data_IF_849880310268
#
_entry.id   IF_849880310268
#
_cell.length_a   1.000
_cell.length_b   1.000
_cell.length_c   1.000
_cell.angle_alpha   90.00
_cell.angle_beta   90.00
_cell.angle_gamma   90.00
#
_symmetry.space_group_name_H-M   'P 1'
#
loop_
_entity.id
_entity.type
_entity.pdbx_description
1 polymer ?
#
# COMPACT_ATOMS: atom_id res chain seq x y z
N UNK A 1 9.24 -6.69 -63.15
CA UNK A 1 8.98 -5.20 -63.96
C UNK A 1 7.86 -4.86 -62.68
N UNK A 2 8.27 -3.87 -61.72
CA UNK A 2 7.08 -3.56 -60.80
C UNK A 2 6.26 -2.13 -61.40
N UNK A 3 5.15 -2.96 -61.48
CA UNK A 3 3.80 -1.63 -61.56
C UNK A 3 3.69 -0.70 -60.52
N UNK A 4 3.69 0.85 -60.31
CA UNK A 4 3.33 1.66 -59.76
C UNK A 4 2.12 2.06 -60.11
N UNK A 5 1.31 1.96 -58.64
CA UNK A 5 -0.25 2.68 -58.28
C UNK A 5 0.37 4.03 -58.14
N UNK A 6 -0.23 5.10 -58.41
CA UNK A 6 -0.02 6.65 -58.03
C UNK A 6 -1.41 6.64 -57.85
N UNK A 7 -2.26 7.18 -56.51
CA UNK A 7 -3.14 7.99 -56.21
C UNK A 7 -2.97 9.25 -56.47
N UNK A 8 -3.87 10.24 -57.25
CA UNK A 8 -3.54 11.82 -57.16
C UNK A 8 -4.38 12.03 -55.86
N UNK A 9 -3.92 13.08 -55.71
CA UNK A 9 -4.80 14.13 -54.45
C UNK A 9 -4.26 15.81 -54.85
N UNK A 10 -5.23 16.09 -55.44
CA UNK A 10 -5.20 18.01 -55.39
C UNK A 10 -5.01 18.68 -53.69
N UNK A 11 -4.03 19.22 -53.74
CA UNK A 11 -4.06 20.31 -52.43
C UNK A 11 -5.17 21.34 -52.77
N UNK A 12 -6.37 21.41 -52.37
CA UNK A 12 -6.94 22.41 -52.20
C UNK A 12 -7.09 23.07 -50.93
N UNK A 13 -6.75 24.44 -50.76
CA UNK A 13 -6.38 25.54 -50.17
C UNK A 13 -8.13 25.67 -49.91
N UNK A 14 -8.90 25.47 -49.47
CA UNK A 14 -10.52 25.31 -48.80
C UNK A 14 -11.36 24.83 -49.39
N UNK A 15 -12.40 24.64 -48.97
CA UNK A 15 -13.71 24.22 -49.49
C UNK A 15 -14.13 23.00 -50.55
N UNK A 16 -14.60 21.87 -49.74
CA UNK A 16 -15.46 20.56 -50.12
C UNK A 16 -15.81 20.45 -51.42
N UNK A 17 -14.91 20.29 -52.28
CA UNK A 17 -15.43 19.45 -53.19
C UNK A 17 -14.85 18.19 -53.15
N UNK A 18 -15.35 16.83 -53.38
CA UNK A 18 -14.52 15.67 -53.59
C UNK A 18 -14.38 15.59 -55.06
N UNK A 19 -12.72 15.72 -54.72
CA UNK A 19 -12.25 15.21 -56.28
C UNK A 19 -11.97 14.20 -56.93
N UNK A 20 -12.65 13.65 -57.55
CA UNK A 20 -12.77 12.60 -58.23
C UNK A 20 -11.23 12.06 -58.71
N UNK A 21 -10.83 10.80 -57.91
CA UNK A 21 -9.57 10.18 -57.77
C UNK A 21 -9.63 9.86 -59.63
N UNK A 22 -8.67 10.59 -60.16
CA UNK A 22 -8.34 10.05 -61.54
C UNK A 22 -7.26 9.54 -60.92
N UNK A 23 -6.99 8.27 -61.61
CA UNK A 23 -5.93 7.32 -61.25
C UNK A 23 -4.71 7.50 -62.43
N UNK A 24 -3.51 7.94 -62.45
CA UNK A 24 -2.45 8.34 -63.18
C UNK A 24 -1.88 7.43 -62.89
N UNK A 25 -1.26 6.50 -64.00
CA UNK A 25 -0.23 5.42 -64.17
C UNK A 25 1.16 5.81 -64.58
N UNK A 26 1.99 5.72 -63.75
CA UNK A 26 3.69 6.56 -63.93
C UNK A 26 4.41 5.37 -65.17
N UNK A 27 4.19 4.74 -66.35
CA UNK A 27 5.04 3.72 -66.49
C UNK A 27 6.30 3.56 -66.28
N UNK A 28 7.40 4.69 -65.91
CA UNK A 28 8.57 4.67 -66.15
C UNK A 28 8.98 5.81 -65.21
N UNK A 29 10.09 5.44 -64.18
CA UNK A 29 11.32 6.81 -63.78
C UNK A 29 12.65 6.59 -63.93
N UNK A 30 13.00 7.02 -65.25
CA UNK A 30 14.35 6.97 -65.94
C UNK A 30 14.94 8.14 -66.30
N UNK A 31 15.99 8.26 -65.59
CA UNK A 31 16.98 9.64 -65.99
C UNK A 31 16.89 10.78 -65.22
N UNK A 32 16.13 10.88 -64.37
CA UNK A 32 15.90 12.63 -63.51
C UNK A 32 16.59 12.29 -61.64
N UNK A 33 17.50 13.11 -61.14
CA UNK A 33 17.90 13.16 -60.03
C UNK A 33 16.99 12.72 -58.73
N UNK A 34 17.27 12.14 -57.94
CA UNK A 34 16.09 12.25 -56.76
C UNK A 34 17.08 12.29 -55.56
N UNK A 35 16.35 13.40 -54.59
CA UNK A 35 16.32 13.98 -53.70
C UNK A 35 15.52 13.76 -52.19
N UNK A 36 15.61 12.81 -51.52
CA UNK A 36 15.31 12.66 -50.19
C UNK A 36 15.50 13.47 -49.24
N UNK A 37 13.94 13.96 -48.89
CA UNK A 37 13.23 14.89 -48.14
C UNK A 37 13.63 14.38 -46.43
N UNK A 38 14.41 15.06 -45.71
CA UNK A 38 14.17 14.69 -44.41
C UNK A 38 13.05 14.79 -43.35
N UNK A 39 12.81 15.97 -43.36
CA UNK A 39 11.63 16.63 -42.31
C UNK A 39 10.45 17.08 -43.66
N UNK A 40 9.20 16.68 -42.97
CA UNK A 40 7.71 16.94 -43.44
C UNK A 40 8.08 18.85 -43.90
N UNK A 41 8.56 19.63 -42.61
CA UNK A 41 8.54 20.98 -43.08
C UNK A 41 9.49 21.52 -44.37
N UNK A 42 10.54 20.54 -44.80
CA UNK A 42 11.38 20.79 -46.44
C UNK A 42 10.37 20.75 -47.61
N UNK A 43 10.11 19.45 -46.86
CA UNK A 43 9.03 18.86 -48.47
C UNK A 43 8.04 19.59 -48.89
N UNK A 44 7.31 20.13 -47.57
CA UNK A 44 6.16 21.48 -47.74
C UNK A 44 6.41 22.75 -48.00
N UNK A 45 7.86 22.75 -47.96
CA UNK A 45 8.51 24.75 -48.23
C UNK A 45 8.93 24.31 -49.81
N UNK A 46 9.56 22.92 -50.49
CA UNK A 46 9.52 22.52 -51.79
C UNK A 46 8.59 22.72 -52.45
N UNK A 47 7.53 22.43 -52.06
CA UNK A 47 5.95 22.59 -52.48
C UNK A 47 5.97 24.17 -52.65
N UNK A 48 5.90 24.76 -51.94
CA UNK A 48 5.53 26.18 -51.93
C UNK A 48 6.27 27.04 -53.36
N UNK A 49 7.78 26.56 -52.57
CA UNK A 49 8.24 27.54 -53.42
C UNK A 49 8.30 27.64 -54.90
N UNK A 50 7.80 26.13 -55.17
CA UNK A 50 8.19 25.75 -56.68
C UNK A 50 6.36 25.63 -57.24
N UNK A 51 5.31 26.14 -56.41
CA UNK A 51 3.93 26.39 -56.67
C UNK A 51 3.13 25.42 -57.11
N UNK A 52 3.95 24.14 -56.46
CA UNK A 52 3.41 22.71 -57.33
C UNK A 52 2.02 22.55 -56.47
N UNK A 53 1.22 22.10 -56.99
CA UNK A 53 -0.74 22.44 -56.93
C UNK A 53 -0.85 20.49 -56.82
N UNK A 54 0.19 19.67 -57.12
CA UNK A 54 0.24 18.67 -57.15
C UNK A 54 1.29 17.22 -56.42
N UNK A 55 0.90 16.37 -55.58
CA UNK A 55 1.61 15.82 -55.10
C UNK A 55 1.45 14.24 -55.23
N UNK A 56 2.40 13.45 -55.78
CA UNK A 56 2.06 12.06 -55.89
C UNK A 56 2.39 11.05 -54.64
N UNK A 57 1.67 10.02 -54.91
CA UNK A 57 2.20 8.95 -53.77
C UNK A 57 1.97 7.72 -54.45
N UNK A 58 2.70 7.44 -53.61
CA UNK A 58 3.66 5.65 -53.96
C UNK A 58 3.26 5.14 -53.15
N UNK A 59 2.74 4.20 -53.51
CA UNK A 59 2.10 2.92 -52.74
C UNK A 59 3.14 1.71 -53.41
N UNK A 60 4.15 1.09 -53.07
CA UNK A 60 4.72 -0.47 -52.68
C UNK A 60 2.94 -1.50 -52.51
N UNK A 61 2.92 -1.70 -53.73
CA UNK A 61 1.63 -3.03 -53.51
C UNK A 61 2.71 -4.23 -53.66
N UNK A 62 2.88 -4.51 -53.16
CA UNK A 62 3.73 -6.48 -52.88
C UNK A 62 2.16 -7.02 -52.63
N UNK A 63 2.61 -7.84 -53.98
CA UNK A 63 1.34 -9.22 -54.31
C UNK A 63 1.83 -10.52 -53.08
N UNK A 64 1.12 -10.44 -51.97
CA UNK A 64 1.13 -11.54 -51.35
C UNK A 64 1.26 -12.73 -51.97
N UNK A 65 2.02 -13.67 -51.41
CA UNK A 65 2.09 -15.27 -52.09
C UNK A 65 0.60 -15.46 -50.86
N UNK A 66 -0.24 -15.85 -51.21
CA UNK A 66 -1.73 -16.20 -50.55
C UNK A 66 -1.83 -17.59 -49.43
N UNK A 67 -0.29 -17.66 -49.27
CA UNK A 67 -0.05 -18.61 -48.18
C UNK A 67 0.45 -18.44 -46.54
N UNK A 68 1.00 -16.94 -46.42
CA UNK A 68 0.95 -16.21 -45.55
C UNK A 68 0.03 -15.79 -44.45
N UNK A 69 -0.31 -17.30 -43.35
CA UNK A 69 -1.26 -16.82 -42.44
C UNK A 69 -0.91 -15.92 -41.16
N UNK A 70 0.53 -15.28 -41.04
CA UNK A 70 0.45 -14.62 -40.49
C UNK A 70 0.21 -12.85 -40.26
N UNK A 71 -0.11 -12.29 -39.77
CA UNK A 71 -1.04 -10.70 -39.62
C UNK A 71 -0.01 -9.71 -39.35
N UNK A 72 1.38 -9.51 -39.83
CA UNK A 72 1.98 -8.69 -39.80
C UNK A 72 1.61 -7.78 -40.65
N UNK A 73 1.22 -6.62 -40.49
CA UNK A 73 1.24 -5.48 -41.49
C UNK A 73 2.64 -5.14 -42.71
N UNK A 74 3.02 -5.91 -43.42
CA UNK A 74 3.97 -5.24 -44.18
C UNK A 74 3.77 -3.73 -44.47
N UNK A 75 4.43 -2.87 -43.80
CA UNK A 75 4.55 -1.66 -44.21
C UNK A 75 6.06 -1.82 -44.52
N UNK A 76 5.94 -1.33 -46.07
CA UNK A 76 6.86 -1.06 -46.97
C UNK A 76 6.32 0.67 -47.35
N UNK A 77 7.61 1.62 -47.13
CA UNK A 77 7.20 3.12 -47.28
C UNK A 77 6.53 3.44 -48.01
N UNK A 78 5.25 4.28 -47.98
CA UNK A 78 4.47 5.10 -48.72
C UNK A 78 5.33 6.68 -48.69
N UNK A 79 5.89 6.68 -50.33
CA UNK A 79 6.19 7.83 -50.87
C UNK A 79 5.42 8.83 -51.24
N UNK A 80 5.64 10.14 -50.43
CA UNK A 80 5.07 11.52 -51.37
C UNK A 80 5.93 12.10 -52.13
N UNK A 81 6.43 12.43 -53.15
CA UNK A 81 6.74 12.83 -54.12
C UNK A 81 6.09 13.83 -55.20
N UNK A 82 7.38 14.85 -55.38
CA UNK A 82 6.61 15.90 -56.48
C UNK A 82 8.45 16.33 -57.62
N UNK A 83 7.85 16.29 -58.74
CA UNK A 83 8.83 17.03 -59.86
C UNK A 83 8.58 18.73 -59.69
N UNK A 84 10.48 18.90 -59.60
CA UNK A 84 10.51 20.46 -59.90
C UNK A 84 12.40 20.71 -60.25
N UNK A 85 12.06 21.08 -61.69
CA UNK A 85 13.40 21.59 -62.17
C UNK A 85 14.14 20.50 -62.57
N UNK A 86 13.09 19.17 -63.12
CA UNK A 86 13.61 18.01 -63.54
C UNK A 86 14.31 16.78 -62.32
N UNK A 87 13.80 17.57 -61.32
CA UNK A 87 14.65 17.28 -59.86
C UNK A 87 13.00 15.84 -59.35
N UNK A 88 13.10 14.83 -59.21
CA UNK A 88 11.96 14.32 -57.79
C UNK A 88 12.54 14.21 -56.60
N UNK A 89 11.70 15.39 -55.86
CA UNK A 89 11.44 15.31 -54.54
C UNK A 89 10.77 14.83 -53.43
N UNK A 90 11.45 13.07 -52.88
CA UNK A 90 10.79 12.24 -52.22
C UNK A 90 11.03 12.83 -50.29
N UNK A 91 9.66 12.35 -49.72
CA UNK A 91 9.24 12.50 -48.57
C UNK A 91 8.75 11.10 -48.48
N UNK A 92 9.44 10.27 -47.02
CA UNK A 92 8.92 9.24 -46.64
C UNK A 92 7.81 9.42 -46.04
N UNK A 93 6.45 8.78 -45.99
CA UNK A 93 5.61 8.76 -45.17
C UNK A 93 5.15 7.69 -44.22
N UNK A 94 6.36 6.98 -43.86
CA UNK A 94 6.53 6.08 -42.73
C UNK A 94 5.40 5.16 -42.78
N UNK A 95 4.51 4.95 -43.61
CA UNK A 95 3.25 4.24 -43.63
C UNK A 95 2.18 4.86 -43.73
N UNK A 96 1.90 5.80 -43.72
CA UNK A 96 0.61 6.67 -43.38
C UNK A 96 0.10 7.04 -44.85
N UNK A 97 -0.99 7.12 -45.07
CA UNK A 97 -1.78 6.89 -45.86
C UNK A 97 -1.42 8.28 -47.29
N UNK A 98 -1.52 9.63 -46.34
CA UNK A 98 -1.66 10.61 -46.98
C UNK A 98 -1.00 11.66 -45.97
N UNK A 99 -0.73 12.80 -46.79
CA UNK A 99 0.38 14.06 -46.06
C UNK A 99 -0.40 13.81 -44.76
N UNK A 100 -1.56 14.51 -45.17
CA UNK A 100 -2.10 14.98 -43.70
C UNK A 100 -2.32 13.40 -42.40
N UNK A 101 -2.81 12.56 -43.12
CA UNK A 101 -2.88 11.64 -42.19
C UNK A 101 -1.34 11.13 -41.81
N UNK A 102 -0.21 11.65 -41.87
CA UNK A 102 0.85 11.84 -41.29
C UNK A 102 1.43 12.36 -40.62
N UNK A 103 0.93 13.55 -40.87
CA UNK A 103 0.77 14.86 -39.88
C UNK A 103 -0.06 14.54 -38.66
N UNK A 104 -0.76 14.18 -39.01
CA UNK A 104 -2.17 14.26 -37.73
C UNK A 104 -1.64 12.69 -36.90
N UNK A 105 -1.13 11.95 -37.29
CA UNK A 105 -0.83 11.02 -36.59
C UNK A 105 0.60 11.24 -35.49
N UNK A 106 1.75 12.29 -36.43
CA UNK A 106 2.85 12.66 -35.67
C UNK A 106 2.55 13.19 -34.62
N UNK A 107 1.51 14.31 -35.13
CA UNK A 107 1.47 15.65 -33.57
C UNK A 107 0.42 14.57 -32.82
N UNK A 108 -0.37 13.74 -32.91
CA UNK A 108 -0.95 12.94 -31.96
C UNK A 108 0.14 12.02 -31.41
N UNK A 109 1.25 12.01 -31.29
CA UNK A 109 2.43 11.01 -30.61
C UNK A 109 1.82 9.59 -31.07
N UNK A 110 1.24 9.27 -31.97
CA UNK A 110 1.19 7.71 -32.80
C UNK A 110 2.22 7.32 -32.93
N UNK A 111 2.80 5.73 -32.43
CA UNK A 111 4.21 5.38 -32.97
C UNK A 111 4.44 4.99 -34.00
N UNK A 112 3.27 4.53 -34.72
CA UNK A 112 3.62 4.07 -36.61
C UNK A 112 1.80 4.40 -36.88
N UNK A 113 2.05 4.33 -38.40
CA UNK A 113 0.86 4.61 -39.13
C UNK A 113 -0.36 3.73 -38.91
N UNK A 114 0.52 2.52 -38.92
CA UNK A 114 -0.85 1.19 -38.47
C UNK A 114 -2.25 1.49 -37.25
N UNK A 115 -0.94 2.00 -36.41
CA UNK A 115 -1.39 2.50 -34.98
C UNK A 115 -2.72 3.67 -35.18
N UNK A 116 -2.29 4.98 -35.91
CA UNK A 116 -2.72 5.91 -36.24
C UNK A 116 -3.86 5.19 -37.09
N UNK A 117 -4.16 4.38 -37.86
CA UNK A 117 -5.37 4.18 -38.92
C UNK A 117 -6.51 3.26 -38.11
N UNK A 118 -5.61 2.23 -37.06
CA UNK A 118 -6.08 1.03 -35.93
C UNK A 118 -7.43 2.58 -35.14
N UNK A 119 -6.30 3.56 -34.87
CA UNK A 119 -7.02 4.63 -33.51
C UNK A 119 -8.57 5.18 -34.12
N UNK A 120 -7.95 5.27 -36.29
CA UNK A 120 -8.80 6.54 -36.70
C UNK A 120 -10.13 5.47 -36.70
N UNK A 121 -10.03 3.92 -36.96
CA UNK A 121 -11.09 3.34 -37.19
C UNK A 121 -12.20 2.80 -36.29
N UNK A 122 -11.35 3.09 -35.10
CA UNK A 122 -12.25 2.97 -33.73
C UNK A 122 -12.82 4.22 -33.40
N UNK A 123 -12.83 5.22 -33.87
CA UNK A 123 -12.77 7.02 -33.82
C UNK A 123 -12.29 7.36 -32.42
N UNK A 124 -10.45 6.93 -32.00
CA UNK A 124 -10.10 7.83 -31.01
C UNK A 124 -9.11 8.39 -31.64
N UNK A 125 -8.50 9.64 -31.11
CA UNK A 125 -7.87 10.76 -31.95
C UNK A 125 -6.84 11.21 -30.78
N UNK A 126 -6.97 10.78 -29.57
CA UNK A 126 -5.96 10.22 -28.80
C UNK A 126 -5.09 9.20 -28.47
N UNK A 127 -3.60 9.15 -28.94
CA UNK A 127 -2.54 7.90 -28.88
C UNK A 127 -2.58 7.87 -27.60
N UNK A 128 -2.87 8.30 -26.53
CA UNK A 128 -2.59 8.01 -25.00
C UNK A 128 -3.39 6.51 -24.57
N UNK A 129 -4.80 7.30 -25.09
CA UNK A 129 -6.08 6.59 -24.41
C UNK A 129 -6.14 5.51 -25.69
N UNK A 130 -5.49 5.54 -27.21
CA UNK A 130 -5.81 3.92 -28.03
C UNK A 130 -4.63 3.32 -27.18
N UNK A 131 -3.44 3.53 -26.86
CA UNK A 131 -2.68 2.97 -25.70
C UNK A 131 -2.97 1.87 -24.90
N UNK A 132 -3.75 2.70 -24.11
CA UNK A 132 -4.60 2.34 -23.31
C UNK A 132 -5.50 1.33 -23.25
N UNK A 133 -6.61 1.85 -24.11
CA UNK A 133 -7.46 0.91 -24.96
C UNK A 133 -6.63 -0.61 -25.31
N UNK A 134 -5.90 -0.95 -26.38
CA UNK A 134 -5.06 -1.52 -26.80
C UNK A 134 -4.22 -2.66 -25.66
N UNK A 135 -3.61 -2.42 -24.73
CA UNK A 135 -2.53 -2.75 -23.79
C UNK A 135 -3.68 -3.44 -22.68
N UNK A 136 -5.14 -2.75 -23.05
CA UNK A 136 -5.72 -3.88 -21.55
C UNK A 136 -6.82 -4.55 -22.04
N UNK A 137 -7.12 -4.73 -23.48
CA UNK A 137 -8.11 -5.54 -23.94
C UNK A 137 -9.43 -5.41 -23.47
N UNK A 138 -9.72 -3.93 -23.15
CA UNK A 138 -11.26 -4.00 -23.28
C UNK A 138 -12.37 -4.32 -24.19
N UNK A 139 -13.77 -4.43 -23.75
CA UNK A 139 -14.68 -5.31 -25.01
C UNK A 139 -15.05 -3.99 -25.62
N UNK A 140 -15.08 -2.88 -25.67
CA UNK A 140 -15.06 -1.68 -26.28
C UNK A 140 -14.61 -0.41 -25.89
N UNK A 141 -14.57 0.29 -26.70
CA UNK A 141 -14.00 1.67 -26.68
C UNK A 141 -15.20 2.57 -25.47
N UNK A 142 -16.18 2.17 -25.37
CA UNK A 142 -16.79 2.72 -24.76
C UNK A 142 -16.36 2.63 -23.32
N UNK A 143 -16.36 1.73 -22.60
CA UNK A 143 -15.69 0.38 -21.43
C UNK A 143 -14.89 1.54 -21.00
N UNK A 144 -14.07 1.24 -21.81
CA UNK A 144 -12.53 2.16 -22.20
C UNK A 144 -12.17 3.59 -21.57
N UNK A 145 -13.07 4.00 -22.41
CA UNK A 145 -13.03 5.89 -22.20
C UNK A 145 -13.99 5.75 -20.97
N UNK A 146 -14.59 5.46 -20.48
CA UNK A 146 -15.30 5.07 -18.85
C UNK A 146 -14.37 4.60 -17.59
N UNK A 147 -13.65 3.52 -18.40
CA UNK A 147 -12.84 3.03 -16.91
C UNK A 147 -11.45 4.55 -17.02
N UNK A 148 -10.88 4.90 -18.10
CA UNK A 148 -10.10 6.23 -18.25
C UNK A 148 -10.50 7.15 -17.56
N UNK A 149 -11.93 7.63 -17.81
CA UNK A 149 -12.14 8.83 -16.76
C UNK A 149 -12.54 8.55 -15.28
N UNK A 150 -12.91 7.59 -15.23
CA UNK A 150 -13.06 6.64 -13.69
C UNK A 150 -12.00 6.70 -13.08
N UNK A 151 -10.16 6.43 -13.89
CA UNK A 151 -9.19 6.93 -13.17
C UNK A 151 -8.74 5.18 -13.28
N UNK A 152 -9.29 4.35 -13.84
CA UNK A 152 -8.20 2.90 -14.06
C UNK A 152 -7.50 2.90 -14.82
N UNK A 153 -6.34 4.00 -14.56
CA UNK A 153 -4.98 4.29 -15.21
C UNK A 153 -4.13 4.38 -14.23
N UNK A 154 -3.65 2.30 -13.86
CA UNK A 154 -2.91 2.26 -12.88
C UNK A 154 -1.28 2.64 -13.88
N UNK A 155 -1.02 2.60 -14.89
CA UNK A 155 0.55 3.09 -15.10
C UNK A 155 0.95 3.58 -14.92
N UNK A 156 0.11 5.43 -15.03
CA UNK A 156 0.74 6.34 -14.57
C UNK A 156 1.16 6.65 -12.97
N UNK A 157 0.89 5.59 -12.13
CA UNK A 157 1.35 5.35 -10.95
C UNK A 157 2.90 4.84 -10.81
N UNK A 158 3.28 3.88 -11.53
CA UNK A 158 4.82 3.56 -11.32
C UNK A 158 5.32 4.31 -12.00
N UNK A 159 5.50 5.25 -12.85
CA UNK A 159 6.26 6.25 -13.75
C UNK A 159 6.93 7.32 -12.36
N UNK A 160 6.04 7.53 -11.67
CA UNK A 160 6.33 9.05 -10.85
C UNK A 160 6.48 8.66 -9.25
N UNK A 161 6.40 7.47 -8.32
CA UNK A 161 6.27 7.51 -7.01
C UNK A 161 7.75 6.70 -6.22
N UNK A 162 9.13 7.05 -7.09
CA UNK A 162 10.37 6.90 -6.12
C UNK A 162 10.19 6.89 -4.92
N UNK A 163 9.30 7.55 -4.47
CA UNK A 163 9.84 7.85 -2.73
C UNK A 163 10.75 6.37 -1.93
N UNK A 164 11.89 7.07 -1.78
CA UNK A 164 12.75 6.25 -1.19
C UNK A 164 12.35 5.82 0.29
N UNK A 165 12.28 4.47 0.24
CA UNK A 165 12.22 4.14 1.76
C UNK A 165 13.37 2.95 2.24
N UNK A 166 14.53 3.67 2.91
CA UNK A 166 15.72 2.84 3.15
C UNK A 166 15.72 1.58 2.95
N UNK A 167 16.96 1.53 1.93
CA UNK A 167 17.75 0.92 2.77
C UNK A 167 17.64 -1.38 2.02
N UNK A 168 16.85 -1.40 1.13
CA UNK A 168 16.74 -2.71 0.14
C UNK A 168 16.41 -2.91 -0.89
N UNK A 169 17.12 -2.65 -2.02
CA UNK A 169 16.91 -2.51 -3.24
C UNK A 169 16.04 -3.78 -3.88
N UNK A 170 15.09 -3.75 -4.14
CA UNK A 170 14.57 -4.86 -5.18
C UNK A 170 13.57 -3.64 -6.28
N UNK A 171 14.33 -3.58 -7.41
CA UNK A 171 14.09 -3.16 -8.39
C UNK A 171 13.15 -4.02 -8.91
N UNK A 172 11.88 -4.53 -8.62
CA UNK A 172 10.97 -5.54 -8.88
C UNK A 172 9.96 -4.47 -10.13
N UNK A 173 11.02 -4.24 -11.30
CA UNK A 173 10.60 -4.08 -12.73
C UNK A 173 9.51 -5.31 -12.45
N UNK A 174 8.61 -5.02 -12.48
CA UNK A 174 7.17 -6.26 -12.70
C UNK A 174 7.31 -6.34 -14.21
N UNK A 175 8.21 -6.81 -14.80
CA UNK A 175 8.42 -7.12 -16.18
C UNK A 175 7.04 -7.75 -16.58
N UNK A 176 6.59 -8.33 -16.34
CA UNK A 176 4.86 -8.95 -16.10
C UNK A 176 4.06 -8.21 -15.46
N UNK A 177 3.94 -6.85 -16.07
CA UNK A 177 2.79 -5.77 -16.21
C UNK A 177 1.47 -7.29 -16.15
N UNK A 178 0.54 -7.66 -15.91
CA UNK A 178 -0.10 -8.60 -16.35
C UNK A 178 -1.08 -7.99 -17.57
N UNK A 179 -1.20 -8.27 -18.73
CA UNK A 179 -1.99 -8.23 -19.79
C UNK A 179 -3.43 -7.86 -18.96
N UNK A 180 -4.17 -6.59 -19.51
CA UNK A 180 -5.55 -6.56 -18.81
C UNK A 180 -6.09 -6.50 -17.20
N UNK A 181 -4.87 -5.90 -16.49
CA UNK A 181 -5.17 -5.88 -15.19
C UNK A 181 -5.76 -4.52 -14.96
N UNK A 182 -6.05 -3.20 -15.57
CA UNK A 182 -6.60 -1.78 -15.74
C UNK A 182 -7.90 -2.42 -16.04
N UNK A 183 -8.61 -3.48 -17.19
CA UNK A 183 -9.20 -3.76 -17.59
C UNK A 183 -10.23 -4.80 -16.46
N UNK A 184 -9.37 -5.38 -15.99
CA UNK A 184 -10.17 -6.57 -14.65
C UNK A 184 -10.92 -6.03 -13.72
N UNK A 185 -9.75 -4.90 -13.34
CA UNK A 185 -10.25 -3.99 -12.04
C UNK A 185 -11.09 -3.49 -12.43
N UNK A 186 -11.53 -2.39 -13.29
CA UNK A 186 -12.98 -1.62 -14.03
C UNK A 186 -14.09 -2.48 -14.08
N UNK A 187 -14.04 -4.04 -14.54
CA UNK A 187 -15.14 -4.94 -14.35
C UNK A 187 -15.81 -5.66 -13.40
N UNK A 188 -14.72 -5.66 -12.15
CA UNK A 188 -14.75 -6.13 -11.03
C UNK A 188 -15.08 -4.91 -9.90
N UNK A 189 -14.66 -3.68 -10.44
CA UNK A 189 -15.22 -2.62 -9.65
C UNK A 189 -16.65 -2.74 -10.22
N UNK A 190 -17.29 -2.34 -11.61
CA UNK A 190 -18.24 -2.33 -12.09
C UNK A 190 -19.33 -3.21 -11.40
N UNK A 191 -18.83 -4.58 -11.09
CA UNK A 191 -19.54 -5.65 -10.93
C UNK A 191 -19.85 -5.21 -9.58
N UNK A 192 -19.52 -5.25 -8.63
CA UNK A 192 -19.03 -4.82 -7.38
C UNK A 192 -20.00 -3.74 -6.94
N UNK A 193 -20.44 -2.39 -7.64
CA UNK A 193 -21.09 -1.85 -7.66
C UNK A 193 -20.34 0.03 -7.52
N UNK A 194 -18.58 -0.24 -7.83
CA UNK A 194 -17.97 1.05 -7.67
C UNK A 194 -18.24 1.45 -9.05
N UNK A 195 -18.06 3.07 -9.36
CA UNK A 195 -17.89 3.84 -10.28
C UNK A 195 -16.62 3.76 -10.70
N UNK A 196 -15.74 4.38 -9.87
CA UNK A 196 -14.41 5.37 -9.70
C UNK A 196 -13.30 4.30 -9.33
N UNK A 197 -12.23 4.71 -9.23
CA UNK A 197 -11.15 3.60 -9.18
C UNK A 197 -10.47 3.69 -7.62
N UNK A 198 -10.86 4.91 -7.13
CA UNK A 198 -10.65 5.84 -6.15
C UNK A 198 -10.96 5.05 -4.69
N UNK A 199 -12.62 4.77 -5.26
CA UNK A 199 -13.31 3.87 -3.96
C UNK A 199 -13.24 2.48 -4.14
N UNK A 200 -12.91 2.11 -5.54
CA UNK A 200 -12.95 0.22 -5.49
C UNK A 200 -11.27 0.25 -4.96
N UNK A 201 -10.40 1.18 -4.63
CA UNK A 201 -9.16 0.90 -4.19
C UNK A 201 -9.46 0.78 -2.51
N UNK A 202 -10.38 2.10 -2.07
CA UNK A 202 -10.46 2.03 -1.11
C UNK A 202 -10.94 0.68 -0.26
N UNK A 203 -12.19 0.33 -1.21
CA UNK A 203 -12.91 -0.73 -1.04
C UNK A 203 -11.47 -2.47 -0.79
N UNK A 204 -10.61 -2.10 -1.55
CA UNK A 204 -9.57 -3.63 -1.69
C UNK A 204 -8.70 -3.54 -0.09
N UNK A 205 -8.96 -2.25 0.11
CA UNK A 205 -8.20 -1.97 0.85
C UNK A 205 -8.43 -2.54 2.58
N UNK A 206 -9.73 -1.78 2.61
CA UNK A 206 -10.17 -2.14 3.83
C UNK A 206 -11.09 -3.59 3.91
N UNK A 207 -11.39 -4.34 2.85
CA UNK A 207 -11.71 -5.85 2.59
C UNK A 207 -10.56 -6.64 2.97
N UNK A 208 -9.14 -6.40 2.44
CA UNK A 208 -8.17 -7.01 2.58
C UNK A 208 -7.69 -6.92 4.14
N UNK A 209 -7.99 -6.20 5.19
CA UNK A 209 -8.13 -5.93 6.27
C UNK A 209 -9.04 -6.55 7.07
N UNK A 210 -10.06 -7.55 6.19
CA UNK A 210 -11.39 -8.10 6.78
C UNK A 210 -12.22 -7.31 6.85
N UNK A 211 -12.23 -6.42 6.82
CA UNK A 211 -13.87 -5.32 7.30
C UNK A 211 -14.50 -5.22 6.20
N UNK A 212 -15.87 -5.32 6.82
CA UNK A 212 -17.13 -5.15 5.70
C UNK A 212 -17.29 -4.12 5.13
N UNK A 213 -17.08 -3.01 5.87
CA UNK A 213 -18.12 -2.19 5.20
C UNK A 213 -16.57 -0.44 5.39
N UNK A 214 -16.43 0.11 4.87
CA UNK A 214 -15.59 1.60 5.13
C UNK A 214 -15.93 2.33 6.25
N UNK A 215 -17.13 2.06 6.70
CA UNK A 215 -17.49 3.15 7.82
C UNK A 215 -16.58 1.97 9.45
N UNK A 216 -17.11 0.65 9.17
CA UNK A 216 -16.69 -0.34 9.84
C UNK A 216 -14.80 -0.23 10.32
N UNK A 217 -13.86 0.16 9.15
CA UNK A 217 -12.86 -0.10 8.91
C UNK A 217 -11.91 1.80 9.60
N UNK A 218 -12.90 2.37 9.15
CA UNK A 218 -12.96 4.03 10.04
C UNK A 218 -13.29 4.03 11.54
N UNK A 219 -14.29 3.17 12.29
CA UNK A 219 -14.39 2.90 13.40
C UNK A 219 -13.42 2.13 13.96
N UNK A 220 -12.49 1.04 13.09
CA UNK A 220 -11.60 0.15 13.71
C UNK A 220 -10.29 1.00 14.37
N UNK A 221 -10.04 1.90 13.29
CA UNK A 221 -8.84 2.42 12.92
C UNK A 221 -9.05 3.65 13.32
N UNK A 222 -9.92 4.53 14.21
CA UNK A 222 -9.86 5.62 15.21
C UNK A 222 -9.60 4.81 16.73
N UNK A 223 -10.03 3.44 17.00
CA UNK A 223 -9.96 2.52 17.91
C UNK A 223 -8.34 2.36 17.94
N UNK A 224 -7.59 2.23 16.86
CA UNK A 224 -5.89 1.92 16.65
C UNK A 224 -6.02 0.69 16.29
N UNK A 225 -6.85 -0.08 15.83
CA UNK A 225 -6.99 -1.39 15.07
C UNK A 225 -6.47 -1.47 13.73
N UNK A 226 -5.75 -1.93 13.61
CA UNK A 226 -5.19 -2.47 12.20
C UNK A 226 -5.31 -3.02 11.40
N UNK A 227 -6.46 -4.24 11.79
CA UNK A 227 -7.50 -5.59 10.94
C UNK A 227 -8.76 -5.81 12.16
N UNK A 228 -9.62 -6.06 11.35
CA UNK A 228 -10.69 -6.77 11.87
C UNK A 228 -10.60 -7.99 12.81
N UNK A 229 -9.82 -8.61 12.66
CA UNK A 229 -9.48 -10.14 13.51
C UNK A 229 -9.22 -9.56 14.67
N UNK A 230 -8.63 -8.44 14.87
CA UNK A 230 -7.70 -7.98 15.91
C UNK A 230 -8.33 -6.95 17.11
N UNK A 231 -9.31 -6.05 16.13
CA UNK A 231 -10.26 -5.87 17.03
C UNK A 231 -11.68 -6.67 17.38
N UNK A 232 -11.80 -7.83 16.73
CA UNK A 232 -12.55 -8.76 17.42
C UNK A 232 -12.47 -9.63 18.48
N UNK A 233 -10.79 -9.86 18.41
CA UNK A 233 -10.72 -10.72 19.11
C UNK A 233 -9.92 -9.66 20.78
N UNK A 234 -9.50 -8.35 20.58
CA UNK A 234 -9.76 -7.56 21.77
C UNK A 234 -11.09 -7.03 22.33
N UNK A 235 -12.33 -6.68 21.24
CA UNK A 235 -13.92 -6.68 21.94
C UNK A 235 -14.30 -7.83 22.56
N UNK A 236 -13.80 -9.04 22.14
CA UNK A 236 -14.33 -10.23 23.15
C UNK A 236 -13.33 -10.36 24.54
N UNK A 237 -12.75 -9.80 24.57
CA UNK A 237 -11.37 -9.81 25.40
C UNK A 237 -11.88 -8.29 26.69
N UNK A 238 -12.95 -7.85 26.05
CA UNK A 238 -13.40 -6.93 26.52
C UNK A 238 -12.89 -5.16 26.82
N UNK A 239 -11.71 -5.47 25.56
CA UNK A 239 -10.98 -3.93 25.41
C UNK A 239 -12.03 -3.20 24.09
N UNK A 240 -11.46 -1.78 24.69
CA UNK A 240 -12.56 -1.21 23.49
C UNK A 240 -11.24 -0.23 22.54
N UNK A 241 -10.03 0.04 22.52
CA UNK A 241 -8.88 0.78 22.13
C UNK A 241 -8.05 -0.49 21.90
N UNK A 242 -6.93 -0.24 20.58
CA UNK A 242 -6.09 -1.05 20.66
C UNK A 242 -5.00 -0.89 21.59
N UNK A 243 -4.34 0.24 22.25
CA UNK A 243 -3.64 0.68 23.18
C UNK A 243 -3.37 -0.12 24.29
N UNK A 244 -4.96 -0.12 25.05
CA UNK A 244 -4.92 -1.00 25.98
C UNK A 244 -4.84 -1.99 25.95
N UNK A 245 -5.22 -2.90 24.56
CA UNK A 245 -5.24 -4.08 24.21
C UNK A 245 -3.85 -4.94 24.13
N UNK A 246 -2.92 -3.77 23.39
CA UNK A 246 -1.71 -4.00 22.77
C UNK A 246 -0.97 -4.00 24.54
N UNK A 247 -0.87 -3.17 25.38
CA UNK A 247 -0.75 -3.00 26.50
C UNK A 247 -0.23 -4.59 27.56
N UNK A 248 -1.92 -4.79 27.73
CA UNK A 248 -2.24 -5.91 28.02
C UNK A 248 -1.76 -7.30 28.04
N UNK A 249 -1.75 -7.15 26.38
CA UNK A 249 -1.06 -8.51 25.45
C UNK A 249 0.16 -8.41 26.01
N UNK A 250 1.49 -7.46 26.33
CA UNK A 250 2.64 -7.05 26.62
C UNK A 250 3.01 -7.87 27.74
N UNK A 251 1.38 -7.49 28.31
CA UNK A 251 2.38 -8.54 29.94
C UNK A 251 1.25 -9.78 30.11
N UNK A 252 1.44 -10.63 28.66
CA UNK A 252 0.25 -11.69 29.08
C UNK A 252 -1.05 -11.87 29.36
N UNK A 253 -1.64 -10.87 29.53
CA UNK A 253 -2.92 -10.33 29.91
C UNK A 253 -4.43 -10.63 28.79
N UNK A 254 -4.53 -11.60 28.87
CA UNK A 254 -5.95 -11.74 27.60
C UNK A 254 -7.04 -11.27 27.67
N UNK A 255 -7.50 -10.48 29.12
CA UNK A 255 -8.98 -10.02 29.66
C UNK A 255 -8.80 -8.73 29.77
N UNK A 256 -9.35 -7.64 29.76
CA UNK A 256 -9.66 -6.63 30.45
C UNK A 256 -9.53 -6.41 31.89
N UNK A 257 -10.65 -7.48 32.01
CA UNK A 257 -10.76 -8.05 33.33
C UNK A 257 -9.27 -7.71 34.17
N UNK A 258 -8.73 -9.00 34.06
CA UNK A 258 -7.59 -9.28 34.20
C UNK A 258 -6.37 -7.74 34.16
N UNK A 259 -6.75 -7.01 33.09
CA UNK A 259 -5.72 -5.86 32.91
C UNK A 259 -6.09 -4.91 34.06
N UNK A 260 -7.24 -4.49 34.15
CA UNK A 260 -8.09 -3.65 35.31
C UNK A 260 -7.42 -4.32 36.49
N UNK A 261 -7.84 -5.39 36.74
CA UNK A 261 -6.94 -6.15 38.30
C UNK A 261 -5.64 -5.80 38.40
N UNK A 262 -4.82 -5.82 37.55
CA UNK A 262 -3.71 -5.30 37.33
C UNK A 262 -3.09 -4.29 37.51
N UNK A 263 -3.67 -2.99 37.10
CA UNK A 263 -3.32 -2.07 37.12
C UNK A 263 -3.54 -1.44 38.51
N UNK A 264 -4.84 -1.84 39.13
CA UNK A 264 -4.97 -1.72 40.56
C UNK A 264 -4.29 -2.35 41.35
N UNK A 265 -3.74 -3.38 42.13
CA UNK A 265 -2.85 -4.07 42.44
C UNK A 265 -1.47 -3.06 42.11
N UNK A 266 -1.13 -2.81 40.92
CA UNK A 266 0.25 -1.82 41.22
C UNK A 266 0.43 -0.65 41.30
N UNK A 267 -0.94 -0.01 41.29
CA UNK A 267 -1.15 1.51 41.71
C UNK A 267 -1.22 1.17 43.15
N UNK A 268 -1.90 0.21 43.58
CA UNK A 268 -1.88 0.31 45.10
C UNK A 268 -0.69 0.03 45.82
N UNK A 269 0.29 -0.87 45.50
CA UNK A 269 1.49 -1.15 45.71
C UNK A 269 2.26 0.15 45.51
N UNK A 270 2.48 0.91 44.44
CA UNK A 270 3.29 2.21 44.17
C UNK A 270 2.93 3.41 45.37
N UNK A 271 1.78 2.95 45.62
CA UNK A 271 1.71 4.32 46.57
C UNK A 271 2.01 3.54 48.03
N UNK A 272 1.64 2.54 48.20
CA UNK A 272 2.33 2.13 49.57
C UNK A 272 3.54 2.24 49.54
N UNK A 273 4.71 2.20 48.42
CA UNK A 273 5.99 2.34 48.51
C UNK A 273 6.31 3.83 48.65
N UNK A 274 5.46 5.18 48.21
CA UNK A 274 5.50 6.12 47.47
C UNK A 274 5.13 6.73 49.65
N UNK A 275 4.55 6.28 50.19
CA UNK A 275 4.23 7.03 51.29
C UNK A 275 4.80 6.26 52.72
N UNK A 276 5.10 5.30 52.34
CA UNK A 276 5.72 4.47 53.56
C UNK A 276 7.26 3.95 53.16
N UNK A 277 7.51 4.51 52.06
CA UNK A 277 9.41 4.55 51.77
C UNK A 277 9.58 2.85 51.80
N UNK A 278 8.77 1.81 51.60
CA UNK A 278 8.92 0.44 51.80
C UNK A 278 9.35 -0.10 50.49
N UNK A 279 10.45 -0.90 50.78
CA UNK A 279 11.19 -1.89 49.08
C UNK A 279 9.46 -2.41 48.51
N UNK A 280 9.19 -2.89 47.38
CA UNK A 280 8.66 -3.45 46.33
C UNK A 280 7.92 -4.52 47.05
N UNK A 281 8.56 -5.74 47.74
CA UNK A 281 8.14 -6.57 48.44
C UNK A 281 7.60 -6.53 49.72
N UNK A 282 8.15 -6.15 50.04
CA UNK A 282 7.31 -5.44 51.19
C UNK A 282 5.92 -4.86 51.03
N UNK A 283 5.79 -3.76 50.29
CA UNK A 283 4.67 -2.62 49.75
C UNK A 283 3.61 -3.86 49.20
N UNK A 284 4.63 -5.04 48.54
CA UNK A 284 3.23 -6.00 48.05
C UNK A 284 3.19 -6.71 49.03
N UNK A 285 3.51 -6.95 50.11
CA UNK A 285 3.10 -8.16 51.36
C UNK A 285 1.93 -7.28 52.16
N UNK A 286 2.23 -5.80 52.52
CA UNK A 286 1.48 -4.31 52.94
C UNK A 286 0.16 -4.50 51.95
N UNK A 287 0.12 -4.54 50.93
CA UNK A 287 -1.12 -4.86 50.27
C UNK A 287 -2.30 -5.37 50.53
N UNK A 288 -1.61 -6.67 50.19
CA UNK A 288 -2.57 -8.45 50.44
C UNK A 288 -2.68 -8.18 51.77
N UNK A 289 -1.84 -8.22 53.09
CA UNK A 289 -2.45 -8.59 54.18
C UNK A 289 -3.80 -7.13 54.51
N UNK A 290 -3.63 -5.92 53.99
CA UNK A 290 -4.42 -4.99 53.95
C UNK A 290 -5.70 -5.14 53.58
N UNK A 291 -6.11 -6.17 52.36
CA UNK A 291 -7.70 -6.98 51.55
C UNK A 291 -7.70 -8.08 53.06
N UNK A 292 -7.17 -8.46 53.91
CA UNK A 292 -7.98 -9.98 54.72
C UNK A 292 -8.81 -9.32 55.15
N UNK A 293 -9.76 -9.96 56.16
CA UNK A 293 -10.96 -9.60 56.69
C UNK A 293 -10.25 -9.56 58.26
N UNK A 294 -10.81 -8.48 59.21
CA UNK A 294 -10.44 -8.68 60.38
C UNK A 294 -10.53 -10.03 61.43
N UNK A 295 -9.28 -10.29 61.72
CA UNK A 295 -8.98 -11.77 62.63
C UNK A 295 -7.70 -11.66 63.36
N UNK A 296 -7.43 -12.59 63.76
CA UNK A 296 -6.60 -13.45 64.24
C UNK A 296 -5.92 -14.84 64.32
N UNK A 297 -4.40 -14.60 63.88
CA UNK A 297 -4.53 -15.88 62.78
C UNK A 297 -2.86 -15.49 63.54
N UNK A 298 -2.35 -17.41 63.67
CA UNK A 298 -1.25 -17.61 63.15
C UNK A 298 -0.47 -17.46 61.99
N UNK A 299 0.76 -16.79 62.07
CA UNK A 299 1.83 -16.61 60.93
C UNK A 299 1.44 -17.56 60.18
N UNK A 300 1.55 -19.06 59.81
CA UNK A 300 1.35 -20.36 59.21
C UNK A 300 -0.31 -20.25 58.63
N UNK A 301 -1.19 -20.30 59.70
CA UNK A 301 -2.42 -19.37 58.73
C UNK A 301 -2.38 -18.48 57.80
N UNK A 302 -1.63 -17.58 58.25
CA UNK A 302 -1.66 -15.97 57.17
C UNK A 302 -1.00 -16.25 55.84
N UNK A 303 0.29 -16.85 55.89
CA UNK A 303 1.06 -17.74 55.04
C UNK A 303 0.37 -18.07 53.78
N UNK A 304 -0.39 -19.34 54.71
CA UNK A 304 -1.37 -20.17 53.85
C UNK A 304 -2.48 -19.62 53.04
N UNK A 305 -3.53 -18.24 53.89
CA UNK A 305 -4.37 -17.35 53.25
C UNK A 305 -4.03 -16.26 52.05
N UNK A 306 -2.84 -15.90 52.43
CA UNK A 306 -2.20 -15.31 51.37
C UNK A 306 -1.65 -15.49 50.39
N UNK A 307 -1.22 -16.77 50.47
CA UNK A 307 -0.57 -17.73 49.07
C UNK A 307 -2.14 -18.16 48.41
N UNK A 308 -3.35 -18.56 48.93
CA UNK A 308 -4.81 -18.73 48.62
C UNK A 308 -5.52 -17.25 47.61
N UNK A 309 -5.26 -16.60 48.30
CA UNK A 309 -5.96 -15.44 47.98
C UNK A 309 -4.82 -14.61 46.80
N UNK A 310 -3.50 -14.97 46.90
CA UNK A 310 -2.86 -14.55 45.59
C UNK A 310 -3.23 -15.74 44.62
N UNK A 311 -3.21 -16.54 44.72
CA UNK A 311 -3.85 -17.94 43.79
C UNK A 311 -5.13 -18.09 43.15
N UNK A 312 -5.55 -17.42 43.68
CA UNK A 312 -7.22 -17.15 43.28
C UNK A 312 -7.10 -16.43 41.69
N UNK A 313 -6.43 -15.59 42.01
CA UNK A 313 -6.32 -14.63 40.75
C UNK A 313 -5.84 -15.76 39.51
N UNK A 314 -6.46 -15.02 37.87
CA UNK A 314 -6.01 -16.08 36.81
C UNK A 314 -4.53 -16.08 36.81
N UNK A 315 -4.28 -17.23 36.68
CA UNK A 315 -2.38 -17.70 36.12
C UNK A 315 -1.82 -16.58 35.13
N UNK A 316 -2.35 -15.82 34.37
CA UNK A 316 -2.18 -14.88 33.53
C UNK A 316 -1.83 -13.81 34.29
N UNK A 317 -3.09 -13.48 35.13
CA UNK A 317 -2.62 -11.91 36.49
C UNK A 317 -1.76 -12.16 37.41
N UNK A 318 -1.57 -13.75 37.58
CA UNK A 318 -0.46 -13.69 38.45
C UNK A 318 1.06 -13.60 37.64
N UNK A 319 0.92 -14.39 36.75
CA UNK A 319 2.46 -14.35 36.03
C UNK A 319 2.66 -12.78 35.57
N UNK A 320 2.07 -12.03 35.17
CA UNK A 320 2.12 -10.20 35.11
C UNK A 320 2.31 -10.04 36.67
N UNK A 321 1.81 -10.31 37.70
CA UNK A 321 2.60 -9.55 38.53
C UNK A 321 3.59 -10.08 39.05
N UNK A 322 3.99 -11.17 38.84
CA UNK A 322 5.09 -12.03 39.16
C UNK A 322 6.09 -11.39 37.99
N UNK A 323 6.31 -10.47 37.17
CA UNK A 323 6.78 -10.02 36.12
C UNK A 323 6.95 -9.04 36.84
N UNK A 324 5.93 -8.08 37.36
CA UNK A 324 6.08 -6.72 37.83
C UNK A 324 7.17 -6.61 39.26
N UNK A 325 7.28 -7.88 39.88
CA UNK A 325 7.87 -8.14 41.08
C UNK A 325 9.22 -8.17 41.18
N UNK A 326 9.34 -8.25 39.74
CA UNK A 326 11.15 -8.52 39.14
C UNK A 326 11.83 -7.89 38.70
N UNK A 327 11.00 -7.02 38.07
CA UNK A 327 10.93 -5.73 37.46
C UNK A 327 11.64 -4.73 38.69
N UNK A 328 13.01 -4.31 38.61
CA UNK A 328 13.53 -3.23 39.77
C UNK A 328 11.93 -1.88 39.95
N UNK A 329 11.93 -0.80 40.45
CA UNK A 329 11.38 -0.11 40.40
C UNK A 329 11.54 0.66 39.15
N UNK A 330 10.32 0.74 38.62
CA UNK A 330 10.25 1.09 37.21
C UNK A 330 10.62 2.91 37.38
N UNK A 331 11.23 3.01 36.73
CA UNK A 331 11.31 4.51 35.83
C UNK A 331 10.29 4.74 35.10
N UNK A 332 9.19 5.28 35.78
CA UNK A 332 7.95 5.36 34.56
C UNK A 332 8.77 6.69 33.53
N UNK A 333 9.78 6.26 32.63
CA UNK A 333 10.47 7.00 31.55
C UNK A 333 9.42 7.42 30.74
N UNK A 334 9.35 8.90 31.41
CA UNK A 334 8.80 9.64 30.25
C UNK A 334 9.38 9.47 28.70
N UNK A 335 8.77 8.46 27.97
CA UNK A 335 8.55 8.35 26.57
C UNK A 335 9.40 9.23 25.46
N UNK A 336 9.55 9.84 26.46
CA UNK A 336 9.93 11.45 25.18
C UNK A 336 11.46 11.54 25.00
N UNK A 337 12.35 11.17 25.89
CA UNK A 337 14.20 11.09 25.46
C UNK A 337 15.13 9.89 25.34
N UNK A 338 15.76 9.46 24.47
CA UNK A 338 16.31 8.63 23.65
C UNK A 338 17.96 8.64 24.28
N UNK A 339 17.53 8.82 25.91
CA UNK A 339 19.49 8.54 26.08
C UNK A 339 19.77 7.61 26.66
N UNK A 340 20.48 7.05 26.21
CA UNK A 340 21.62 6.41 26.37
C UNK A 340 22.14 5.70 28.16
N UNK A 341 21.57 5.17 28.06
CA UNK A 341 21.80 5.00 30.22
C UNK A 341 22.77 3.77 30.22
N UNK A 342 24.02 3.70 30.81
CA UNK A 342 25.00 2.89 31.57
C UNK A 342 24.21 1.80 32.15
N UNK A 343 24.29 0.45 32.40
CA UNK A 343 23.94 -0.71 33.25
C UNK A 343 24.66 -0.06 34.78
N UNK A 344 24.04 -0.10 35.06
CA UNK A 344 24.01 0.16 36.83
C UNK A 344 24.73 -1.24 37.94
N UNK A 345 25.35 -1.54 38.77
CA UNK A 345 26.20 -2.25 39.04
C UNK A 345 25.06 -3.14 40.12
N UNK A 346 24.38 -4.49 39.71
CA UNK A 346 23.48 -5.49 40.17
C UNK A 346 23.36 -5.48 41.93
N UNK A 347 22.58 -5.17 42.06
CA UNK A 347 22.22 -5.13 43.38
C UNK A 347 22.36 -6.45 44.78
N UNK A 348 23.11 -6.45 45.54
CA UNK A 348 23.04 -7.47 46.71
C UNK A 348 22.34 -7.90 47.20
N UNK A 349 20.98 -7.94 46.67
CA UNK A 349 20.10 -9.45 47.49
C UNK A 349 19.62 -10.37 46.36
N UNK A 350 19.67 -11.76 47.34
CA UNK A 350 19.21 -12.60 46.04
C UNK A 350 18.35 -12.74 45.51
N UNK A 351 18.57 -13.06 43.95
CA UNK A 351 17.83 -13.25 43.14
C UNK A 351 16.34 -14.39 43.43
N UNK A 352 15.41 -13.90 43.59
CA UNK A 352 13.92 -14.81 44.25
C UNK A 352 13.98 -15.46 42.64
N UNK A 353 13.94 -16.62 42.94
CA UNK A 353 13.11 -17.61 41.46
C UNK A 353 11.58 -17.91 41.35
N UNK A 354 10.77 -18.27 42.53
CA UNK A 354 9.75 -18.19 42.87
C UNK A 354 9.05 -17.24 43.82
N UNK A 355 7.57 -16.88 43.05
CA UNK A 355 6.85 -15.89 44.35
C UNK A 355 6.36 -16.04 44.85
N UNK A 356 5.97 -18.25 44.92
CA UNK A 356 5.75 -19.09 46.35
C UNK A 356 6.47 -18.66 47.49
N UNK A 357 7.65 -18.37 47.64
CA UNK A 357 8.71 -17.40 48.79
C UNK A 357 7.95 -16.42 49.07
N UNK A 358 7.26 -15.74 48.16
CA UNK A 358 6.84 -13.78 48.94
C UNK A 358 6.36 -14.02 50.02
N UNK A 359 4.92 -15.17 50.25
CA UNK A 359 4.46 -15.18 51.25
C UNK A 359 4.71 -15.82 52.38
N UNK A 360 6.11 -16.95 52.37
CA UNK A 360 6.62 -17.72 53.14
C UNK A 360 6.45 -17.31 54.35
N UNK A 361 6.00 -18.00 55.57
CA UNK A 361 6.38 -18.05 57.05
C UNK A 361 7.61 -16.86 57.17
N UNK A 362 8.72 -17.71 57.13
CA UNK A 362 9.87 -16.57 57.37
C UNK A 362 9.67 -15.63 56.41
N UNK A 363 9.57 -15.10 55.46
CA UNK A 363 9.59 -13.58 54.78
C UNK A 363 8.26 -12.67 55.43
N UNK A 364 7.59 -13.38 56.05
CA UNK A 364 6.82 -12.59 56.80
C UNK A 364 6.69 -12.38 58.11
N UNK A 365 7.39 -13.40 58.35
CA UNK A 365 8.63 -13.19 60.15
C UNK A 365 9.29 -11.43 59.90
N UNK A 366 10.24 -12.04 58.95
CA UNK A 366 11.35 -10.74 58.51
C UNK A 366 9.98 -9.59 58.04
N UNK A 367 9.27 -9.24 57.61
CA UNK A 367 8.59 -8.09 57.00
C UNK A 367 8.17 -7.83 58.47
N UNK A 368 7.17 -8.44 59.09
CA UNK A 368 6.73 -7.76 60.43
C UNK A 368 7.73 -7.49 61.67
N UNK A 369 8.91 -8.13 61.84
CA UNK A 369 10.09 -7.78 62.30
C UNK A 369 11.15 -5.78 61.72
N UNK A 370 10.55 -5.95 60.40
CA UNK A 370 10.95 -4.92 59.61
C UNK A 370 10.49 -3.37 59.15
N UNK A 371 9.41 -3.56 59.54
CA UNK A 371 8.40 -2.53 59.07
C UNK A 371 7.45 -1.92 60.70
N UNK A 372 7.15 -0.80 60.71
CA UNK A 372 5.80 -0.48 61.24
C UNK A 372 4.43 -0.93 60.92
N UNK A 373 3.74 -1.93 61.70
CA UNK A 373 2.86 -2.49 61.17
C UNK A 373 1.28 -2.00 61.98
N UNK A 374 1.69 -0.86 62.65
CA UNK A 374 0.51 -0.69 63.93
C UNK A 374 -0.61 0.23 63.15
N UNK A 375 -1.00 0.42 61.79
CA UNK A 375 -1.64 0.50 60.77
C UNK A 375 -2.55 -0.94 59.99
N UNK A 376 -1.81 -1.74 60.41
CA UNK A 376 -2.36 -2.87 59.85
C UNK A 376 -3.07 -4.11 61.16
N UNK A 377 -2.06 -3.89 62.32
CA UNK A 377 -2.48 -4.58 63.53
C UNK A 377 -1.25 -4.76 64.54
N UNK A 378 -1.82 -5.57 65.15
CA UNK A 378 -0.38 -6.33 65.86
C UNK A 378 0.32 -7.44 65.65
N UNK A 379 1.11 -7.86 65.75
CA UNK A 379 2.34 -9.07 65.72
C UNK A 379 3.18 -9.30 66.84
N UNK A 380 2.75 -10.76 67.45
CA UNK A 380 3.58 -10.83 68.24
C UNK A 380 4.72 -11.99 68.24
N UNK A 381 5.85 -11.75 68.40
CA UNK A 381 6.86 -12.75 67.90
C UNK A 381 7.04 -13.90 68.59
N UNK A 382 6.87 -14.25 69.77
CA UNK A 382 6.51 -15.22 70.63
C UNK A 382 5.66 -16.16 70.67
N UNK A 383 4.68 -15.76 70.13
CA UNK A 383 3.51 -16.54 69.82
C UNK A 383 3.35 -16.82 68.48
N UNK A 384 3.89 -15.90 67.63
CA UNK A 384 3.43 -15.84 66.39
C UNK A 384 2.36 -15.24 66.00
N UNK A 385 1.39 -14.49 66.51
CA UNK A 385 0.17 -14.21 66.19
C UNK A 385 0.44 -12.90 65.31
N UNK A 386 -0.56 -13.16 64.66
CA UNK A 386 -0.96 -11.47 63.90
C UNK A 386 -2.61 -11.75 64.20
N UNK A 387 -2.62 -10.28 64.61
CA UNK A 387 -4.09 -9.68 64.76
C UNK A 387 -4.41 -8.78 64.13
N UNK A 388 -5.12 -8.32 63.13
CA UNK A 388 -5.43 -7.60 62.17
C UNK A 388 -6.49 -6.34 62.74
N UNK A 389 -5.90 -4.94 62.81
CA UNK A 389 -7.05 -3.87 62.96
C UNK A 389 -8.14 -3.47 62.91
#
# INVERSE_FOLDING_TARGET
>A
MKRFFVILMTLFLSLNAFAELKYIEISSKQNLPMVRIKTIEDFEAIIRNYDISLVFLQYDIETRPSSALSFQPLTKSNEAFVIAENTYFIFSLEGYKTLADYKAGKNSNYKSAYDYEQAKSLGIDDAEFFYYYTRNSFHNVADANEAYKNGFVLYKAFKSETNFISGQKYLAVIENNPKNQESDAYYEAKKMGYANYKDYKEYLNYSAKGFKTKDEYQAAKSKGFSNAGEEKTATEAGFTNNEEYSDAKSLGLNTKSDFTTYKEITRAIDNIIEERKLPKKHATLYYFIQKLPKSECAISILSKTLTDNYNENSPELKNALNSYLKTGPVQQANKTTKAKIKPRASSPYPQITNNSDLFSETRLKEFFASIDISQLGTYSSDSEIFKKK
#
